data_IF_779216458153
#
_entry.id   IF_779216458153
#
_cell.length_a   1.000
_cell.length_b   1.000
_cell.length_c   1.000
_cell.angle_alpha   90.00
_cell.angle_beta   90.00
_cell.angle_gamma   90.00
#
_symmetry.space_group_name_H-M   'P 1'
#
loop_
_entity.id
_entity.type
_entity.pdbx_description
1 polymer ?
#
# COMPACT_ATOMS: atom_id res chain seq x y z
N UNK A 1 6.30 -19.31 16.70
CA UNK A 1 5.69 -18.34 16.58
C UNK A 1 6.60 -17.35 15.38
N UNK A 2 6.35 -17.28 13.92
CA UNK A 2 7.34 -16.29 12.64
C UNK A 2 6.92 -15.42 13.39
N UNK A 3 7.82 -14.49 14.23
CA UNK A 3 7.38 -13.09 14.30
C UNK A 3 7.42 -12.31 12.09
N UNK A 4 6.32 -11.93 11.91
CA UNK A 4 6.34 -10.51 11.00
C UNK A 4 7.55 -9.66 11.83
N UNK A 5 8.25 -9.45 10.93
CA UNK A 5 9.62 -8.01 11.25
C UNK A 5 8.60 -7.21 11.40
N UNK A 6 9.25 -6.54 12.98
CA UNK A 6 8.54 -4.99 13.54
C UNK A 6 8.79 -4.14 12.22
N UNK A 7 9.79 -3.95 11.65
CA UNK A 7 9.69 -3.36 10.56
C UNK A 7 8.32 -3.13 9.39
N UNK A 8 8.15 -4.40 8.94
CA UNK A 8 6.90 -4.87 8.11
C UNK A 8 5.58 -4.87 8.92
N UNK A 9 5.37 -4.72 10.37
CA UNK A 9 4.07 -4.50 10.69
C UNK A 9 3.98 -2.67 10.97
N UNK A 10 5.28 -1.99 11.14
CA UNK A 10 5.28 -0.26 11.53
C UNK A 10 5.26 -0.11 9.94
N UNK A 11 5.46 -0.31 8.92
CA UNK A 11 5.37 -0.14 7.38
C UNK A 11 3.83 -0.21 7.28
N UNK A 12 3.19 -1.43 7.35
CA UNK A 12 1.88 -1.71 7.07
C UNK A 12 0.71 -0.88 8.05
N UNK A 13 1.27 -0.46 8.99
CA UNK A 13 0.78 0.73 10.02
C UNK A 13 0.56 1.70 9.51
N UNK A 14 1.67 2.41 9.35
CA UNK A 14 1.59 3.89 8.65
C UNK A 14 1.12 3.85 7.10
N UNK A 15 1.12 2.81 6.59
CA UNK A 15 0.31 2.49 5.30
C UNK A 15 -1.00 2.75 5.39
N UNK A 16 -1.63 2.07 6.71
CA UNK A 16 -3.40 2.26 7.09
C UNK A 16 -3.70 3.58 7.50
N UNK A 17 -2.90 4.01 8.32
CA UNK A 17 -2.96 5.56 8.70
C UNK A 17 -3.01 6.30 7.78
N UNK A 18 -1.72 6.52 6.95
CA UNK A 18 -1.99 7.57 5.29
C UNK A 18 -3.26 7.27 4.74
N UNK A 19 -3.53 6.09 4.24
CA UNK A 19 -4.78 5.18 3.00
C UNK A 19 -6.01 5.91 4.00
N UNK A 20 -6.25 6.32 5.80
CA UNK A 20 -6.98 6.44 6.20
C UNK A 20 -7.44 7.89 6.22
N UNK A 21 -6.09 8.70 6.36
CA UNK A 21 -5.96 9.92 6.06
C UNK A 21 -6.39 10.69 4.96
N UNK A 22 -6.26 9.65 3.73
CA UNK A 22 -6.33 10.08 2.22
C UNK A 22 -8.02 10.30 2.29
N UNK A 23 -8.50 9.30 2.95
CA UNK A 23 -9.55 9.16 2.36
C UNK A 23 -10.35 9.82 3.10
N UNK A 24 -10.35 10.56 4.68
CA UNK A 24 -10.78 11.31 5.21
C UNK A 24 -10.58 12.89 4.27
N UNK A 25 -9.35 13.28 3.55
CA UNK A 25 -9.30 14.36 3.12
C UNK A 25 -10.57 14.18 2.06
N UNK A 26 -10.61 13.50 1.06
CA UNK A 26 -10.98 13.33 0.14
C UNK A 26 -12.69 13.39 0.44
N UNK A 27 -13.44 12.51 1.70
CA UNK A 27 -14.46 12.78 1.86
C UNK A 27 -14.86 14.38 2.61
N UNK A 28 -13.84 15.33 3.50
CA UNK A 28 -13.97 16.18 3.51
C UNK A 28 -13.56 17.28 2.66
N UNK A 29 -13.38 16.84 1.04
CA UNK A 29 -13.41 17.78 0.24
C UNK A 29 -11.74 18.82 0.39
N UNK A 30 -11.19 18.28 1.06
CA UNK A 30 -9.74 18.99 1.58
C UNK A 30 -8.99 19.24 0.07
N UNK A 31 -8.46 20.41 0.20
CA UNK A 31 -7.35 21.26 -0.78
C UNK A 31 -5.96 19.68 -1.28
N UNK A 32 -5.92 19.18 -0.13
CA UNK A 32 -4.61 18.50 -0.72
C UNK A 32 -5.61 16.82 -0.76
N UNK A 33 -6.53 16.31 -0.59
CA UNK A 33 -7.46 15.31 -1.11
C UNK A 33 -6.42 14.31 -2.29
N UNK A 34 -6.44 15.42 -3.49
CA UNK A 34 -5.76 15.19 -4.66
C UNK A 34 -4.64 14.79 -4.58
N UNK A 35 -3.58 15.16 -3.73
CA UNK A 35 -2.55 15.19 -3.63
C UNK A 35 -2.25 13.67 -2.87
N UNK A 36 -2.86 13.89 -2.04
CA UNK A 36 -2.45 12.82 -0.79
C UNK A 36 -2.82 11.33 -2.19
N UNK A 37 -3.93 11.40 -2.48
CA UNK A 37 -4.53 10.34 -3.11
C UNK A 37 -3.56 9.47 -4.45
N UNK A 38 -2.77 10.69 -4.79
CA UNK A 38 -1.77 10.53 -5.89
C UNK A 38 -0.67 9.94 -4.78
N UNK A 39 0.03 10.67 -4.27
CA UNK A 39 1.44 9.64 -3.63
C UNK A 39 1.15 8.77 -2.52
N UNK A 40 -0.08 8.89 -2.04
CA UNK A 40 -0.30 7.62 -0.98
C UNK A 40 -0.58 6.51 -1.69
N UNK A 41 -1.48 6.61 -3.10
CA UNK A 41 -2.10 5.51 -3.66
C UNK A 41 -0.79 4.79 -4.34
N UNK A 42 0.24 5.91 -5.20
CA UNK A 42 1.29 5.48 -5.80
C UNK A 42 2.16 4.26 -4.98
N UNK A 43 2.77 5.63 -3.73
CA UNK A 43 3.48 5.09 -2.85
C UNK A 43 2.82 3.54 -2.12
N UNK A 44 1.84 3.78 -1.50
CA UNK A 44 1.62 2.26 -1.18
C UNK A 44 1.91 1.15 -2.02
N UNK A 45 1.52 1.14 -3.69
CA UNK A 45 1.34 0.41 -4.73
C UNK A 45 2.50 0.11 -4.91
N UNK A 46 3.97 0.85 -4.68
CA UNK A 46 5.40 0.08 -5.05
C UNK A 46 5.26 -0.34 -3.66
N UNK A 47 5.27 0.14 -2.23
CA UNK A 47 5.46 -0.30 -1.37
C UNK A 47 5.32 -1.96 -1.02
N UNK A 48 4.12 -1.85 -1.11
CA UNK A 48 3.16 -3.26 -1.50
C UNK A 48 4.09 -4.35 -2.31
N UNK A 49 4.23 -3.96 -3.56
CA UNK A 49 4.81 -4.55 -4.74
C UNK A 49 6.24 -4.93 -3.59
N UNK A 50 6.95 -4.22 -3.42
CA UNK A 50 8.58 -4.29 -2.84
C UNK A 50 8.89 -5.38 -1.35
N UNK A 51 7.99 -4.89 -0.62
CA UNK A 51 7.83 -5.47 0.74
C UNK A 51 7.02 -7.07 0.20
N UNK A 52 6.46 -7.13 -0.04
CA UNK A 52 5.83 -8.88 -0.39
C UNK A 52 6.57 -9.82 -2.17
N UNK A 53 6.64 -8.87 -2.97
CA UNK A 53 6.98 -9.64 -4.48
C UNK A 53 8.97 -9.38 -4.79
N UNK A 54 9.53 -8.64 -3.77
CA UNK A 54 10.64 -8.72 -3.88
C UNK A 54 11.55 -9.76 -3.45
N UNK A 55 12.70 -9.94 -3.79
CA UNK A 55 13.78 -10.70 -2.82
C UNK A 55 13.88 -10.10 -1.55
N UNK A 56 14.00 -10.93 0.00
CA UNK A 56 14.38 -9.83 1.34
C UNK A 56 15.57 -9.29 0.97
N UNK A 57 15.74 -8.16 -0.41
CA UNK A 57 17.03 -7.22 -0.24
C UNK A 57 16.79 -6.50 0.88
N UNK A 58 15.54 -6.08 1.35
CA UNK A 58 15.30 -5.06 2.49
C UNK A 58 15.02 -6.29 4.12
N UNK A 59 15.54 -7.12 4.05
CA UNK A 59 15.66 -7.49 5.21
C UNK A 59 14.56 -7.55 6.05
N UNK A 60 14.12 -7.26 7.50
CA UNK A 60 13.16 -6.73 8.25
C UNK A 60 11.89 -6.28 7.71
N UNK A 61 12.32 -5.49 6.52
CA UNK A 61 11.13 -4.56 6.25
C UNK A 61 10.99 -5.34 4.73
N UNK A 62 10.98 -6.63 4.43
CA UNK A 62 10.59 -7.43 3.71
C UNK A 62 9.90 -8.60 4.16
N UNK A 63 8.39 -9.23 3.50
CA UNK A 63 7.76 -10.46 4.04
C UNK A 63 7.09 -10.88 2.70
N UNK A 64 8.66 -11.50 1.63
CA UNK A 64 8.76 -11.64 0.81
C UNK A 64 7.53 -13.39 0.21
N UNK A 65 6.13 -13.47 -0.84
CA UNK A 65 5.53 -14.15 -0.63
C UNK A 65 6.27 -15.48 -2.10
N UNK A 66 7.37 -14.87 -2.13
CA UNK A 66 8.68 -15.97 -3.68
C UNK A 66 9.06 -16.32 -2.40
N UNK A 67 9.31 -17.94 -2.50
CA UNK A 67 9.78 -18.66 -1.81
C UNK A 67 9.92 -18.10 -0.30
N UNK A 68 8.28 -18.08 0.25
CA UNK A 68 8.17 -17.61 1.51
C UNK A 68 8.77 -19.30 2.26
N UNK A 69 9.26 -19.31 3.25
CA UNK A 69 9.45 -20.16 4.23
C UNK A 69 8.39 -21.01 4.64
N UNK A 70 8.02 -22.27 4.50
CA UNK A 70 6.38 -22.31 5.68
C UNK A 70 6.00 -22.20 6.71
N UNK A 71 7.09 -21.13 7.75
CA UNK A 71 6.26 -20.46 8.77
C UNK A 71 6.13 -19.61 8.70
N UNK A 72 6.15 -19.20 7.34
CA UNK A 72 5.43 -17.65 7.13
C UNK A 72 3.97 -17.63 7.13
N UNK A 73 3.33 -18.87 6.83
CA UNK A 73 2.01 -19.29 6.56
C UNK A 73 1.20 -18.02 5.08
N UNK A 74 1.51 -18.10 4.27
CA UNK A 74 1.32 -17.29 2.99
C UNK A 74 0.50 -18.38 2.58
N UNK A 75 -0.80 -17.80 2.48
CA UNK A 75 -2.31 -18.37 1.75
C UNK A 75 -2.62 -18.03 0.10
N UNK A 76 -3.32 -18.25 -0.14
CA UNK A 76 -4.48 -17.68 -1.08
C UNK A 76 -5.13 -16.63 -0.61
N UNK A 77 -5.60 -16.49 0.64
CA UNK A 77 -5.89 -14.73 1.11
C UNK A 77 -5.13 -14.04 0.78
N UNK A 78 -3.50 -14.35 1.72
CA UNK A 78 -2.63 -13.54 1.32
C UNK A 78 -2.50 -12.80 0.15
N UNK A 79 -2.51 -13.28 -0.82
CA UNK A 79 -2.18 -13.69 -2.25
C UNK A 79 -3.43 -12.09 -2.79
N UNK A 80 -4.64 -12.79 -2.50
CA UNK A 80 -5.38 -11.83 -2.97
C UNK A 80 -5.78 -10.94 -2.31
N UNK A 81 -5.02 -10.29 -1.12
CA UNK A 81 -4.92 -9.20 0.36
C UNK A 81 -3.55 -8.06 -0.47
N UNK A 82 -3.14 -8.75 -1.52
CA UNK A 82 -2.18 -8.37 -2.09
C UNK A 82 -2.06 -7.32 -2.66
N UNK A 83 -2.93 -8.83 -3.62
CA UNK A 83 -3.25 -8.02 -4.93
C UNK A 83 -4.13 -6.72 -5.63
N UNK A 84 -5.44 -7.21 -4.13
CA UNK A 84 -6.29 -5.79 -3.54
C UNK A 84 -5.41 -5.05 -3.35
N UNK A 85 -5.11 -4.69 -2.56
CA UNK A 85 -3.94 -3.58 -1.83
C UNK A 85 -3.40 -2.55 -2.76
N UNK A 86 -2.60 -3.75 -3.62
CA UNK A 86 -1.60 -3.02 -4.91
C UNK A 86 -2.86 -2.23 -5.87
N UNK A 87 -4.10 -3.03 -6.28
CA UNK A 87 -4.97 -2.53 -7.05
C UNK A 87 -6.25 -1.46 -6.75
N UNK A 88 -6.30 -1.36 -5.30
CA UNK A 88 -6.67 -0.15 -5.28
C UNK A 88 -6.16 0.74 -4.97
N UNK A 89 -4.37 0.85 -4.36
CA UNK A 89 -3.82 1.99 -4.56
C UNK A 89 -3.93 2.36 -5.25
N UNK A 90 -3.54 2.28 -5.89
CA UNK A 90 -3.36 2.26 -8.05
C UNK A 90 -4.54 3.25 -8.40
N UNK A 91 -6.08 2.39 -8.18
CA UNK A 91 -7.33 3.17 -8.67
C UNK A 91 -7.29 4.35 -7.75
N UNK A 92 -6.80 4.52 -6.34
CA UNK A 92 -7.29 5.45 -5.78
C UNK A 92 -5.84 6.87 -6.38
N UNK A 93 -4.99 6.32 -6.90
CA UNK A 93 -3.46 7.40 -7.32
C UNK A 93 -4.08 7.94 -8.37
N UNK A 94 -4.94 7.34 -9.10
CA UNK A 94 -5.34 7.66 -11.14
C UNK A 94 -6.87 8.14 -10.61
N UNK A 95 -7.35 8.44 -9.82
CA UNK A 95 -8.67 8.67 -9.54
C UNK A 95 -8.10 10.08 -9.03
N UNK A 96 -6.90 9.76 -8.17
CA UNK A 96 -6.38 11.36 -7.62
C UNK A 96 -6.04 12.21 -8.83
N UNK A 97 -4.75 11.17 -10.22
CA UNK A 97 -4.88 12.52 -11.34
C UNK A 97 -5.46 12.97 -12.17
N UNK A 98 -6.52 11.65 -12.43
CA UNK A 98 -8.16 12.40 -13.09
C UNK A 98 -8.67 13.68 -12.58
N UNK A 99 -9.07 13.54 -11.11
CA UNK A 99 -9.60 14.76 -10.06
C UNK A 99 -8.66 15.61 -10.74
N UNK A 100 -7.62 15.97 -10.24
CA UNK A 100 -6.41 16.94 -10.50
C UNK A 100 -6.32 17.88 -11.83
N UNK A 101 -6.54 16.77 -13.12
CA UNK A 101 -6.54 17.53 -14.53
C UNK A 101 -7.81 18.72 -14.56
N UNK A 102 -9.40 17.52 -13.82
CA UNK A 102 -10.43 18.22 -14.20
C UNK A 102 -10.25 19.74 -13.38
N UNK A 103 -9.90 19.68 -11.98
CA UNK A 103 -9.52 21.04 -11.59
C UNK A 103 -8.76 22.30 -12.42
N UNK A 104 -8.00 22.25 -13.16
CA UNK A 104 -6.79 22.81 -13.73
C UNK A 104 -7.57 23.57 -14.81
N UNK A 105 -8.80 23.21 -15.86
CA UNK A 105 -9.46 23.24 -16.92
C UNK A 105 -10.51 24.50 -16.40
#
# INVERSE_FOLDING_TARGET
MGTLGAGVMALGTTQQLLAIATIVLVFTHHRWATRAAVFVGFGSAVGFTLVHLMPKWFGTFSDSFINAPASARVTGFSWFAAIFEISSALAIAIAGLLARGRQAL
#
